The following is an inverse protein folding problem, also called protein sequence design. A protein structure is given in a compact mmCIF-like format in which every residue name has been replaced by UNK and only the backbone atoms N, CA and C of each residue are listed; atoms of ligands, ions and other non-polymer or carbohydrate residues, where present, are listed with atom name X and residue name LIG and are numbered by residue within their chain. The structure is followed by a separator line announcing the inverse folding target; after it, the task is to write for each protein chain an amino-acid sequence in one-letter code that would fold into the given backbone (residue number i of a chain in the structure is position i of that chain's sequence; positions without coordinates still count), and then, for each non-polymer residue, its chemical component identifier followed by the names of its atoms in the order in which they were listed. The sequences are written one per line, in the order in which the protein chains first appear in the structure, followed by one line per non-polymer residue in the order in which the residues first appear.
data_IF_811043383072
#
_entry.id   IF_811043383072
#
_cell.length_a   1.000
_cell.length_b   1.000
_cell.length_c   1.000
_cell.angle_alpha   90.00
_cell.angle_beta   90.00
_cell.angle_gamma   90.00
#
_symmetry.space_group_name_H-M   'P 1'
#
loop_
_entity.id
_entity.type
_entity.pdbx_description
1 polymer ?
#
# COMPACT_ATOMS: atom_id res chain seq x y z
N UNK A 1 42.56 -11.13 44.56
CA UNK A 1 42.03 -12.24 43.82
C UNK A 1 41.19 -12.61 44.10
N UNK A 2 40.10 -12.38 43.88
CA UNK A 2 38.52 -13.04 44.57
C UNK A 2 38.49 -14.82 43.79
N UNK A 3 37.93 -15.82 44.52
CA UNK A 3 38.11 -16.87 44.70
C UNK A 3 36.82 -17.30 43.75
N UNK A 4 36.95 -18.20 42.30
CA UNK A 4 35.77 -19.03 41.89
C UNK A 4 34.38 -19.21 42.82
N UNK A 5 34.72 -19.29 44.09
CA UNK A 5 33.79 -19.99 44.93
C UNK A 5 33.27 -18.29 45.56
N UNK A 6 33.92 -17.20 45.57
CA UNK A 6 33.13 -16.06 46.13
C UNK A 6 32.45 -15.29 44.59
N UNK A 7 32.72 -15.76 43.68
CA UNK A 7 31.74 -15.17 42.69
C UNK A 7 30.76 -15.94 42.67
N UNK A 8 30.68 -17.08 42.74
CA UNK A 8 29.49 -17.93 42.79
C UNK A 8 28.71 -17.82 43.49
N UNK A 9 29.23 -17.35 44.70
CA UNK A 9 28.20 -17.30 46.54
C UNK A 9 27.66 -15.73 46.15
N UNK A 10 28.11 -14.99 45.39
CA UNK A 10 27.57 -13.49 45.05
C UNK A 10 26.55 -13.18 44.03
N UNK A 11 26.74 -14.21 43.15
CA UNK A 11 25.59 -14.78 41.63
C UNK A 11 24.93 -15.32 42.52
N UNK A 12 24.63 -16.10 43.04
CA UNK A 12 23.65 -16.88 43.97
C UNK A 12 22.97 -15.70 45.09
N UNK A 13 23.40 -14.89 45.44
CA UNK A 13 23.17 -13.38 46.64
C UNK A 13 22.26 -12.99 45.46
N UNK A 14 22.59 -12.88 44.32
CA UNK A 14 22.71 -11.61 43.37
C UNK A 14 20.96 -12.12 42.81
N UNK A 15 21.15 -13.17 42.55
CA UNK A 15 19.86 -14.18 41.73
C UNK A 15 18.87 -14.19 42.98
N UNK A 16 19.81 -14.66 44.46
CA UNK A 16 18.02 -14.47 45.33
C UNK A 16 17.53 -13.07 45.66
N UNK A 17 18.46 -12.08 45.85
CA UNK A 17 17.61 -10.98 45.81
C UNK A 17 17.02 -10.79 44.69
N UNK A 18 16.89 -10.77 43.11
CA UNK A 18 16.65 -10.71 42.71
C UNK A 18 15.28 -11.19 42.32
N UNK A 19 15.36 -12.86 42.82
CA UNK A 19 14.06 -13.50 43.46
C UNK A 19 13.35 -12.80 44.45
N UNK A 20 13.71 -12.27 45.85
CA UNK A 20 13.04 -11.97 46.22
C UNK A 20 12.96 -10.20 46.57
N UNK A 21 13.20 -9.18 45.58
CA UNK A 21 12.41 -8.05 44.85
C UNK A 21 11.63 -8.54 43.91
N UNK A 22 9.95 -8.99 44.73
CA UNK A 22 8.90 -9.57 44.27
C UNK A 22 8.42 -8.12 43.29
N UNK A 23 9.04 -7.75 42.17
CA UNK A 23 8.99 -6.87 41.13
C UNK A 23 7.19 -6.58 40.96
N UNK A 24 6.33 -5.53 41.39
CA UNK A 24 5.08 -5.88 40.67
C UNK A 24 4.74 -5.65 39.91
N UNK A 25 5.81 -6.45 38.77
CA UNK A 25 5.58 -5.45 37.21
C UNK A 25 5.52 -7.03 36.54
N UNK A 26 6.09 -8.33 37.02
CA UNK A 26 5.59 -9.43 35.92
C UNK A 26 3.89 -10.03 36.28
N UNK A 27 3.59 -9.70 37.40
CA UNK A 27 2.07 -9.96 37.28
C UNK A 27 1.49 -8.85 36.41
N UNK A 28 1.76 -7.99 36.50
CA UNK A 28 1.06 -6.45 35.27
C UNK A 28 1.55 -6.77 34.22
N UNK A 29 2.64 -7.15 33.62
CA UNK A 29 2.99 -7.38 32.29
C UNK A 29 2.62 -8.74 31.60
N UNK A 30 2.20 -9.72 32.49
CA UNK A 30 1.54 -10.58 32.24
C UNK A 30 -0.14 -10.29 31.74
N UNK A 31 -0.95 -9.34 33.00
CA UNK A 31 -2.04 -8.69 32.70
C UNK A 31 -1.86 -7.80 31.06
N UNK A 32 -1.26 -6.68 31.21
CA UNK A 32 -1.17 -6.01 30.19
C UNK A 32 -0.54 -7.00 28.59
N UNK A 33 -0.22 -7.72 28.94
CA UNK A 33 0.35 -8.18 27.38
C UNK A 33 -1.17 -9.50 26.90
N UNK A 34 -1.88 -10.16 27.88
CA UNK A 34 -2.87 -10.74 28.08
C UNK A 34 -4.07 -9.70 27.06
N UNK A 35 -4.30 -8.35 27.75
CA UNK A 35 -5.21 -7.44 27.54
C UNK A 35 -4.85 -6.89 26.24
N UNK A 36 -3.58 -6.71 25.51
CA UNK A 36 -2.65 -6.41 24.04
C UNK A 36 -3.24 -7.61 23.14
N UNK A 37 -3.09 -8.92 23.86
CA UNK A 37 -3.12 -10.00 22.59
C UNK A 37 -4.58 -9.94 22.49
N UNK A 38 -5.48 -9.59 23.64
CA UNK A 38 -6.69 -9.83 23.07
C UNK A 38 -7.13 -9.02 22.25
N UNK A 39 -6.87 -7.30 22.16
CA UNK A 39 -7.38 -6.39 21.72
C UNK A 39 -6.56 -6.54 20.21
N UNK A 40 -5.74 -6.87 20.16
CA UNK A 40 -4.56 -6.88 19.04
C UNK A 40 -5.28 -8.46 18.19
N UNK A 41 -5.05 -9.46 18.56
CA UNK A 41 -5.22 -10.96 17.65
C UNK A 41 -6.67 -11.71 18.26
N UNK A 42 -6.88 -11.58 19.38
CA UNK A 42 -8.45 -12.44 19.56
C UNK A 42 -9.50 -12.02 18.88
N UNK A 43 -9.98 -10.15 18.64
CA UNK A 43 -10.70 -9.87 17.66
C UNK A 43 -11.50 -10.88 16.86
N UNK A 44 -12.53 -10.84 16.67
CA UNK A 44 -12.90 -12.16 15.44
C UNK A 44 -13.02 -10.94 14.15
N UNK A 45 -12.04 -11.47 12.93
CA UNK A 45 -11.90 -10.66 11.51
C UNK A 45 -13.05 -10.42 11.35
N UNK A 46 -14.17 -11.74 11.41
CA UNK A 46 -15.73 -11.51 10.48
C UNK A 46 -16.68 -11.44 11.98
N UNK A 47 -17.53 -10.09 12.01
CA UNK A 47 -18.23 -9.49 10.95
C UNK A 47 -17.20 -8.26 11.32
N UNK A 48 -16.14 -7.87 12.36
CA UNK A 48 -15.82 -6.15 13.23
C UNK A 48 -15.19 -5.67 12.42
N UNK A 49 -13.76 -6.23 12.05
CA UNK A 49 -12.69 -6.41 11.16
C UNK A 49 -12.70 -5.57 10.14
N UNK A 50 -13.17 -6.83 9.86
CA UNK A 50 -13.64 -6.72 7.85
C UNK A 50 -14.45 -5.62 7.67
N UNK A 51 -16.13 -5.40 8.50
CA UNK A 51 -16.16 -4.21 8.08
C UNK A 51 -16.09 -2.68 8.45
N UNK A 52 -14.95 -2.69 8.91
CA UNK A 52 -14.03 -1.55 9.24
C UNK A 52 -13.02 -0.88 8.25
N UNK A 53 -11.95 -2.76 8.01
CA UNK A 53 -11.29 -2.28 6.61
C UNK A 53 -12.23 -1.76 5.22
N UNK A 54 -13.29 -2.59 5.21
CA UNK A 54 -14.53 -2.61 4.02
C UNK A 54 -14.78 -0.47 4.03
N UNK A 55 -14.76 -0.22 4.96
CA UNK A 55 -15.27 1.19 5.82
C UNK A 55 -13.84 2.16 5.40
N UNK A 56 -12.87 1.70 5.79
CA UNK A 56 -11.58 2.55 5.50
C UNK A 56 -11.37 2.46 4.05
N UNK A 57 -11.68 1.23 3.26
CA UNK A 57 -11.02 1.24 1.58
C UNK A 57 -12.43 2.25 1.27
N UNK A 58 -13.72 2.65 1.44
CA UNK A 58 -14.92 3.20 0.61
C UNK A 58 -13.76 4.97 1.35
N UNK A 59 -13.77 4.81 2.56
CA UNK A 59 -13.57 6.74 3.11
C UNK A 59 -12.10 6.97 1.49
N UNK A 60 -11.25 6.08 1.52
CA UNK A 60 -9.88 5.95 0.85
C UNK A 60 -9.98 6.01 -0.81
N UNK A 61 -11.25 5.63 -1.66
CA UNK A 61 -11.39 5.33 -2.54
C UNK A 61 -12.53 6.84 -2.72
N UNK A 62 -13.14 7.12 -2.05
CA UNK A 62 -14.07 8.33 -2.00
C UNK A 62 -13.52 9.51 -1.89
N UNK A 63 -11.85 9.50 -1.02
CA UNK A 63 -11.28 10.91 -1.24
C UNK A 63 -10.52 11.16 -2.48
N UNK A 64 -10.15 9.72 -3.39
CA UNK A 64 -9.44 9.63 -4.80
C UNK A 64 -10.52 10.10 -5.73
N UNK A 65 -11.81 9.82 -5.48
CA UNK A 65 -12.63 10.18 -6.62
C UNK A 65 -13.45 11.18 -6.56
N UNK A 66 -13.40 11.90 -4.90
CA UNK A 66 -14.05 13.34 -4.86
C UNK A 66 -15.59 12.97 -4.74
N UNK A 67 -16.20 11.68 -4.93
CA UNK A 67 -17.05 11.28 -5.15
C UNK A 67 -17.95 12.08 -6.97
N UNK A 68 -17.06 11.82 -7.25
CA UNK A 68 -17.19 12.34 -8.79
C UNK A 68 -17.41 11.42 -10.17
N UNK A 69 -17.09 10.35 -9.74
CA UNK A 69 -17.41 9.02 -10.59
C UNK A 69 -18.66 8.39 -10.69
N UNK A 70 -18.97 7.41 -11.21
CA UNK A 70 -19.78 6.97 -12.00
C UNK A 70 -20.07 5.86 -10.83
N UNK A 71 -21.25 5.50 -10.44
CA UNK A 71 -21.75 4.89 -8.91
C UNK A 71 -21.08 3.23 -9.03
N UNK A 72 -20.96 2.73 -9.96
CA UNK A 72 -20.58 1.16 -10.40
C UNK A 72 -19.22 1.25 -10.53
N UNK A 73 -18.50 2.71 -10.99
CA UNK A 73 -16.93 2.48 -11.43
C UNK A 73 -16.27 2.79 -9.74
N UNK A 74 -16.67 3.39 -9.03
CA UNK A 74 -16.50 3.90 -7.38
C UNK A 74 -16.52 2.30 -6.70
N UNK A 75 -18.03 1.57 -7.16
CA UNK A 75 -18.37 0.36 -6.26
C UNK A 75 -17.30 -0.41 -6.44
N UNK A 76 -17.06 -0.48 -8.05
CA UNK A 76 -15.95 -1.98 -8.48
C UNK A 76 -14.70 -1.23 -8.04
N UNK A 77 -13.96 -0.25 -7.69
CA UNK A 77 -13.04 0.24 -7.30
C UNK A 77 -13.08 0.47 -5.51
N UNK A 78 -13.94 -0.14 -5.12
CA UNK A 78 -13.83 -0.14 -3.50
C UNK A 78 -13.53 -1.19 -3.45
N UNK A 79 -14.23 -2.36 -3.79
CA UNK A 79 -14.23 -3.54 -4.04
C UNK A 79 -13.03 -4.23 -3.94
N UNK A 80 -11.77 -3.62 -4.94
CA UNK A 80 -10.56 -3.91 -5.35
C UNK A 80 -9.91 -3.29 -4.23
N UNK A 81 -10.21 -2.58 -3.77
CA UNK A 81 -9.01 -1.45 -2.56
C UNK A 81 -9.54 -2.61 -1.42
N UNK A 82 -10.80 -3.19 -1.11
CA UNK A 82 -10.66 -3.81 0.13
C UNK A 82 -10.31 -4.92 0.06
N UNK A 83 -10.65 -5.71 -1.57
CA UNK A 83 -10.06 -7.14 -1.02
C UNK A 83 -8.93 -8.02 -2.25
N UNK A 84 -8.47 -6.52 -2.87
CA UNK A 84 -7.76 -7.13 -4.14
C UNK A 84 -6.33 -7.82 -3.65
N UNK A 85 -5.80 -7.15 -2.12
CA UNK A 85 -4.42 -7.84 -2.01
C UNK A 85 -4.99 -9.62 -1.91
N UNK A 86 -5.75 -9.99 -0.58
CA UNK A 86 -5.84 -11.50 -0.27
C UNK A 86 -6.49 -11.79 -2.04
N UNK A 87 -7.20 -11.44 -2.94
CA UNK A 87 -7.41 -12.46 -4.30
C UNK A 87 -6.06 -12.41 -5.09
N UNK A 88 -5.07 -10.97 -5.07
CA UNK A 88 -4.28 -11.52 -6.25
C UNK A 88 -2.85 -12.46 -5.48
N UNK A 89 -3.14 -12.24 -4.47
CA UNK A 89 -2.17 -13.40 -3.11
C UNK A 89 -2.74 -14.97 -3.87
N UNK A 90 -4.30 -14.92 -3.64
CA UNK A 90 -4.78 -16.41 -4.09
C UNK A 90 -4.49 -16.92 -5.29
N UNK A 91 -4.84 -15.54 -6.63
CA UNK A 91 -4.50 -16.25 -7.93
C UNK A 91 -3.13 -16.13 -8.23
N UNK A 92 -2.30 -15.84 -7.19
CA UNK A 92 -0.62 -15.96 -7.71
C UNK A 92 -0.19 -17.54 -6.78
N UNK A 93 -0.82 -17.52 -6.56
CA UNK A 93 -0.79 -19.30 -5.32
C UNK A 93 -1.43 -20.25 -5.81
N UNK A 94 -2.24 -20.05 -7.07
CA UNK A 94 -2.97 -21.33 -7.49
C UNK A 94 -4.75 -21.16 -6.55
N UNK A 95 -4.75 -20.56 -6.13
CA UNK A 95 -6.19 -21.11 -4.58
C UNK A 95 -7.08 -20.29 -5.34
N UNK A 96 -8.21 -20.53 -4.90
CA UNK A 96 -9.28 -19.92 -5.40
C UNK A 96 -9.72 -18.66 -4.70
N UNK A 97 -9.28 -18.00 -4.90
CA UNK A 97 -9.99 -16.11 -4.32
C UNK A 97 -11.10 -15.81 -3.92
N UNK A 98 -11.02 -15.46 -2.34
CA UNK A 98 -11.85 -14.99 -1.23
C UNK A 98 -12.82 -14.41 -2.33
N UNK A 99 -13.05 -13.66 -3.22
CA UNK A 99 -13.58 -13.00 -3.97
C UNK A 99 -14.93 -13.63 -4.90
N UNK A 100 -14.32 -15.26 -4.73
CA UNK A 100 -15.27 -15.87 -5.84
C UNK A 100 -15.50 -16.89 -5.10
N UNK A 101 -15.33 -17.55 -3.56
CA UNK A 101 -15.92 -18.43 -2.59
C UNK A 101 -16.89 -18.33 -2.30
N UNK A 102 -17.75 -19.17 -1.59
CA UNK A 102 -18.70 -19.10 -0.57
C UNK A 102 -19.04 -18.04 0.12
N UNK A 103 -17.51 -18.09 0.89
CA UNK A 103 -17.62 -17.00 1.72
C UNK A 103 -17.86 -15.16 1.44
N UNK A 104 -17.88 -15.39 -0.17
CA UNK A 104 -18.69 -14.12 -0.61
C UNK A 104 -19.32 -13.81 -0.25
N UNK A 105 -20.41 -14.40 -0.50
CA UNK A 105 -21.93 -14.39 -0.31
C UNK A 105 -22.40 -13.62 0.83
N UNK A 106 -20.99 -13.51 2.28
CA UNK A 106 -21.14 -12.48 3.71
C UNK A 106 -20.12 -11.49 3.47
N UNK A 107 -19.24 -12.00 2.49
CA UNK A 107 -18.44 -10.56 2.57
C UNK A 107 -19.20 -9.13 1.68
N UNK A 108 -19.63 -9.74 0.37
CA UNK A 108 -19.97 -8.86 -0.45
C UNK A 108 -21.25 -7.51 -0.12
N UNK A 109 -22.28 -8.04 0.77
CA UNK A 109 -22.74 -6.96 1.27
C UNK A 109 -22.65 -6.23 2.18
N UNK A 110 -21.64 -6.63 3.32
CA UNK A 110 -20.94 -5.87 3.68
C UNK A 110 -19.57 -4.71 3.37
N UNK A 111 -19.23 -5.48 2.50
CA UNK A 111 -18.30 -3.96 1.12
C UNK A 111 -19.37 -3.10 0.51
N UNK A 112 -20.80 -3.97 0.14
CA UNK A 112 -21.72 -3.05 -0.38
C UNK A 112 -22.55 -1.87 0.76
N UNK A 113 -22.35 -2.41 1.92
CA UNK A 113 -23.04 -1.35 2.88
C UNK A 113 -21.78 -0.40 3.17
N UNK A 114 -20.57 -0.67 3.36
CA UNK A 114 -19.50 0.51 3.72
C UNK A 114 -19.34 1.55 2.55
N UNK A 115 -19.64 0.44 1.48
CA UNK A 115 -19.54 1.57 0.00
C UNK A 115 -20.67 2.70 0.21
N UNK A 116 -22.10 1.90 0.19
CA UNK A 116 -23.11 3.13 0.39
C UNK A 116 -22.93 3.86 1.56
N UNK A 117 -22.68 3.64 2.20
CA UNK A 117 -22.69 4.42 4.06
C UNK A 117 -21.90 5.69 3.39
N UNK A 118 -20.57 5.45 2.85
CA UNK A 118 -19.13 6.47 2.77
C UNK A 118 -20.08 7.23 1.44
N UNK A 119 -20.33 6.57 0.03
CA UNK A 119 -20.30 7.30 -0.54
C UNK A 119 -21.91 8.36 -0.57
N UNK A 120 -23.19 7.91 0.03
CA UNK A 120 -24.46 8.10 -0.56
C UNK A 120 -24.61 9.31 1.12
N UNK A 121 -24.47 8.27 2.42
CA UNK A 121 -24.93 8.97 3.46
C UNK A 121 -24.04 10.02 4.31
N UNK A 122 -23.96 11.82 3.42
CA UNK A 122 -23.39 12.56 3.97
C UNK A 122 -23.07 12.88 5.49
N UNK A 123 -23.86 12.70 5.83
CA UNK A 123 -23.74 12.73 8.15
C UNK A 123 -22.97 11.97 8.16
N UNK A 124 -22.85 10.17 7.72
CA UNK A 124 -22.04 9.21 8.20
C UNK A 124 -20.29 9.62 8.06
N UNK A 125 -20.51 10.42 6.27
CA UNK A 125 -18.93 10.69 6.15
C UNK A 125 -18.38 11.96 6.62
N UNK A 126 -19.33 12.68 7.40
CA UNK A 126 -18.93 13.99 8.24
C UNK A 126 -18.39 13.22 9.69
N UNK A 127 -18.63 12.62 10.01
CA UNK A 127 -18.45 11.31 11.48
C UNK A 127 -17.08 10.97 11.30
N UNK A 128 -16.54 10.53 10.16
CA UNK A 128 -15.62 9.83 9.42
C UNK A 128 -14.50 10.69 9.24
N UNK A 129 -14.46 12.09 8.98
CA UNK A 129 -13.60 12.92 9.28
C UNK A 129 -12.85 13.60 10.57
N UNK A 130 -13.76 13.07 11.65
CA UNK A 130 -13.57 13.42 12.81
C UNK A 130 -12.39 12.41 13.10
N UNK A 131 -10.81 13.14 13.44
CA UNK A 131 -9.86 12.78 13.60
C UNK A 131 -9.46 11.61 14.72
N UNK A 132 -10.31 11.27 15.47
CA UNK A 132 -10.46 10.29 16.50
C UNK A 132 -11.05 9.47 16.43
N UNK A 133 -12.20 9.44 15.70
CA UNK A 133 -12.73 8.26 14.51
C UNK A 133 -12.09 7.68 13.81
N UNK A 134 -11.87 8.48 12.40
CA UNK A 134 -10.52 8.18 11.87
C UNK A 134 -9.63 6.89 12.32
N UNK A 135 -8.89 7.05 13.38
CA UNK A 135 -7.83 6.51 13.87
C UNK A 135 -8.07 5.74 14.47
N UNK A 136 -9.31 5.20 15.14
CA UNK A 136 -9.96 3.95 15.12
C UNK A 136 -10.24 2.99 14.44
N UNK A 137 -11.00 3.98 13.35
CA UNK A 137 -10.93 2.79 12.05
C UNK A 137 -10.04 2.87 11.46
N UNK A 138 -8.99 3.26 11.27
CA UNK A 138 -7.27 2.90 11.22
C UNK A 138 -6.65 1.70 12.10
N UNK A 139 -7.33 1.72 12.91
CA UNK A 139 -6.93 0.67 13.47
C UNK A 139 -6.94 -0.20 13.56
N UNK A 140 -8.24 -0.66 13.53
CA UNK A 140 -9.33 -1.78 13.01
C UNK A 140 -8.81 -2.26 11.16
N UNK A 141 -8.97 -1.42 10.45
CA UNK A 141 -8.74 -1.65 9.40
C UNK A 141 -7.46 -2.26 9.38
N UNK A 142 -6.04 -1.78 10.12
CA UNK A 142 -4.66 -2.22 10.46
C UNK A 142 -4.40 -3.81 10.70
N UNK A 143 -5.54 -4.01 11.64
CA UNK A 143 -5.56 -5.20 12.41
C UNK A 143 -5.83 -6.30 11.82
N UNK A 144 -6.73 -5.73 10.70
CA UNK A 144 -7.29 -6.86 9.36
C UNK A 144 -6.20 -6.89 8.64
N UNK A 145 -5.73 -5.77 8.41
CA UNK A 145 -4.40 -5.86 6.84
C UNK A 145 -3.36 -7.13 7.91
N UNK A 146 -3.39 -6.89 9.11
CA UNK A 146 -1.89 -7.52 9.67
C UNK A 146 -2.03 -8.77 9.59
N UNK A 147 -3.81 -9.54 9.93
CA UNK A 147 -3.96 -10.76 10.08
C UNK A 147 -4.65 -11.23 8.77
N UNK A 148 -4.38 -10.37 7.80
CA UNK A 148 -4.55 -10.90 5.95
C UNK A 148 -2.78 -11.15 5.76
N UNK A 149 -2.20 -10.62 6.13
CA UNK A 149 -0.76 -11.13 6.06
C UNK A 149 -0.22 -12.21 6.01
N UNK A 150 -0.49 -12.27 7.81
CA UNK A 150 0.19 -13.68 8.78
C UNK A 150 -0.85 -15.28 8.28
N UNK A 151 -2.20 -15.10 7.45
CA UNK A 151 -2.70 -16.03 7.15
C UNK A 151 -2.26 -16.55 5.65
N UNK A 152 -1.85 -15.20 5.10
CA UNK A 152 -1.33 -15.52 3.63
C UNK A 152 0.15 -16.17 4.16
N UNK A 153 0.92 -15.58 4.83
CA UNK A 153 2.33 -16.13 4.85
C UNK A 153 2.44 -17.95 5.26
N UNK A 154 1.12 -18.05 6.28
CA UNK A 154 0.67 -19.61 6.94
C UNK A 154 0.54 -20.59 6.07
N UNK A 155 -0.39 -20.01 5.07
CA UNK A 155 -0.44 -20.37 3.92
C UNK A 155 0.03 -20.89 3.01
N UNK A 156 1.11 -19.82 2.85
CA UNK A 156 2.06 -20.17 1.74
C UNK A 156 3.16 -21.35 2.35
N UNK A 157 3.35 -20.85 3.63
CA UNK A 157 4.37 -21.89 4.23
C UNK A 157 3.83 -23.18 4.40
N UNK A 158 2.83 -23.87 3.89
CA UNK A 158 2.47 -24.96 4.28
C UNK A 158 2.43 -25.61 2.87
N UNK A 159 2.63 -24.75 1.59
CA UNK A 159 2.45 -25.23 0.20
C UNK A 159 3.46 -25.16 -0.34
N UNK A 160 4.40 -24.04 -0.21
CA UNK A 160 5.55 -24.17 -0.88
C UNK A 160 7.18 -23.62 0.60
N UNK A 161 7.26 -24.68 1.31
CA UNK A 161 8.43 -24.29 2.61
C UNK A 161 9.84 -24.00 1.88
N UNK A 162 9.83 -24.46 1.25
CA UNK A 162 11.65 -23.99 0.52
C UNK A 162 11.85 -22.20 -0.07
N UNK A 163 10.15 -21.98 -0.37
CA UNK A 163 10.25 -20.32 -1.46
C UNK A 163 10.14 -19.30 -0.07
N UNK A 164 10.95 -19.16 0.55
CA UNK A 164 11.13 -18.02 1.20
C UNK A 164 10.66 -16.63 0.86
N UNK A 165 11.46 -16.48 -0.49
CA UNK A 165 10.84 -14.71 -1.11
C UNK A 165 9.43 -15.29 -1.52
N UNK A 166 8.56 -16.18 -2.14
CA UNK A 166 7.52 -16.17 -3.10
C UNK A 166 6.56 -15.84 -1.46
N UNK A 167 6.81 -16.68 -0.40
CA UNK A 167 5.82 -16.52 0.86
C UNK A 167 5.84 -15.31 1.14
N UNK A 168 7.09 -14.40 1.24
CA UNK A 168 7.08 -12.57 2.08
C UNK A 168 6.69 -12.23 0.89
N UNK A 169 6.72 -12.41 -0.59
CA UNK A 169 6.32 -11.58 -1.50
C UNK A 169 4.40 -11.26 -1.54
N UNK A 170 3.81 -12.79 -1.44
CA UNK A 170 2.80 -12.87 -1.64
C UNK A 170 2.13 -12.68 0.01
N UNK A 171 2.89 -12.79 1.14
CA UNK A 171 2.18 -12.27 2.29
C UNK A 171 2.48 -10.61 2.29
N UNK A 172 3.05 -9.57 1.36
CA UNK A 172 3.63 -8.61 1.36
C UNK A 172 2.10 -8.38 0.26
N UNK A 173 2.18 -8.90 -0.76
CA UNK A 173 0.66 -8.55 -1.47
C UNK A 173 -0.44 -8.59 -0.82
N UNK A 174 -0.69 -9.53 0.42
CA UNK A 174 -2.47 -9.57 1.02
C UNK A 174 -2.09 -8.15 1.25
N UNK A 175 -0.78 -7.57 2.09
CA UNK A 175 -1.61 -6.67 2.81
C UNK A 175 -1.35 -5.02 2.55
N UNK A 176 -1.08 -5.29 1.21
CA UNK A 176 -1.28 -3.85 -0.34
C UNK A 176 -1.81 -4.33 -1.31
N UNK A 177 -2.67 -4.82 -1.82
CA UNK A 177 -3.10 -5.03 -3.06
C UNK A 177 -4.25 -4.11 -2.88
N UNK A 178 -4.74 -3.36 -2.41
CA UNK A 178 -5.86 -2.48 -2.39
C UNK A 178 -4.80 -0.93 -2.79
N UNK A 179 -3.81 -0.56 -2.30
CA UNK A 179 -3.12 0.35 -2.50
C UNK A 179 -2.68 0.29 -4.11
N UNK A 180 -2.42 -0.74 -4.88
CA UNK A 180 -2.16 -1.23 -6.10
C UNK A 180 -3.00 -0.55 -7.04
N UNK A 181 -4.16 -1.29 -6.62
CA UNK A 181 -5.56 -0.68 -7.52
C UNK A 181 -5.87 0.52 -7.64
N UNK A 182 -5.57 1.43 -6.37
CA UNK A 182 -6.05 2.90 -6.15
C UNK A 182 -4.84 3.42 -6.88
N UNK A 183 -3.70 3.10 -7.05
CA UNK A 183 -2.73 3.68 -7.88
C UNK A 183 -2.91 3.70 -9.27
N UNK A 184 -3.49 1.88 -9.70
CA UNK A 184 -3.38 1.89 -11.07
C UNK A 184 -4.88 3.39 -11.51
N UNK A 185 -6.19 3.42 -10.69
CA UNK A 185 -7.06 4.21 -10.67
C UNK A 185 -6.50 5.79 -10.77
N UNK A 186 -5.38 6.24 -9.97
CA UNK A 186 -4.85 7.37 -9.63
C UNK A 186 -3.64 7.70 -11.30
N UNK A 187 -3.24 6.64 -11.79
CA UNK A 187 -2.59 6.68 -13.21
C UNK A 187 -3.68 6.95 -13.86
N UNK A 188 -5.02 5.97 -13.76
CA UNK A 188 -5.91 6.92 -14.78
C UNK A 188 -6.82 7.76 -14.82
N UNK A 189 -6.60 8.34 -13.52
CA UNK A 189 -7.54 9.91 -13.45
C UNK A 189 -6.13 11.14 -13.59
N UNK A 190 -4.89 11.08 -13.73
CA UNK A 190 -3.96 12.04 -13.49
C UNK A 190 -3.23 11.56 -14.57
N UNK A 191 -2.98 10.78 -15.49
CA UNK A 191 -2.10 10.26 -16.69
C UNK A 191 -0.89 9.79 -16.20
N UNK A 192 0.19 10.09 -16.86
CA UNK A 192 1.57 9.98 -16.67
C UNK A 192 2.21 10.68 -16.24
N UNK A 193 1.74 11.86 -15.04
CA UNK A 193 2.22 12.16 -13.83
C UNK A 193 1.82 11.59 -12.86
N UNK A 194 1.24 10.45 -12.40
CA UNK A 194 0.91 9.96 -11.24
C UNK A 194 1.97 8.61 -11.71
N UNK A 195 2.40 8.59 -10.07
CA UNK A 195 3.78 7.78 -9.47
C UNK A 195 2.91 5.94 -9.03
N UNK A 196 3.65 4.78 -9.91
CA UNK A 196 2.45 3.72 -9.45
C UNK A 196 3.54 3.25 -7.95
N UNK A 197 2.90 2.51 -7.28
CA UNK A 197 3.38 2.02 -5.94
C UNK A 197 4.82 1.18 -6.34
N UNK A 198 4.81 0.61 -7.50
CA UNK A 198 5.99 -0.29 -8.01
C UNK A 198 7.12 0.88 -8.57
N UNK A 199 6.56 1.63 -8.97
CA UNK A 199 7.72 2.91 -9.41
C UNK A 199 8.63 3.01 -7.80
N UNK A 200 7.65 3.67 -6.77
CA UNK A 200 7.96 4.99 -5.87
C UNK A 200 6.59 4.19 -4.70
N UNK A 201 7.39 3.25 -4.01
CA UNK A 201 6.94 2.49 -3.12
C UNK A 201 5.69 3.32 -1.86
N UNK A 202 4.68 3.41 -1.33
CA UNK A 202 4.17 4.27 -0.38
C UNK A 202 4.16 3.32 0.78
N UNK A 203 4.45 4.29 2.04
CA UNK A 203 4.45 3.55 3.28
C UNK A 203 3.48 2.07 3.28
N UNK A 204 1.71 1.93 2.83
CA UNK A 204 0.89 1.12 3.11
C UNK A 204 1.72 -0.63 1.97
N UNK A 205 2.55 -0.14 1.24
CA UNK A 205 2.97 -1.31 0.56
C UNK A 205 4.34 -1.47 1.36
N UNK A 206 5.08 -0.48 1.82
CA UNK A 206 6.39 -0.97 2.39
C UNK A 206 6.19 -1.34 3.84
N UNK A 207 5.43 -1.08 4.17
CA UNK A 207 4.57 -1.07 6.24
C UNK A 207 4.44 -3.13 5.31
N UNK A 208 3.52 -3.59 4.24
CA UNK A 208 2.92 -4.78 4.30
C UNK A 208 4.21 -5.27 4.07
N UNK A 209 5.14 -5.23 2.92
CA UNK A 209 6.47 -6.30 2.68
C UNK A 209 7.37 -6.29 3.84
N UNK A 210 7.31 -5.41 4.60
CA UNK A 210 7.93 -5.32 5.89
C UNK A 210 7.44 -5.83 6.85
N UNK A 211 6.29 -6.01 6.92
CA UNK A 211 5.66 -6.66 8.49
C UNK A 211 5.53 -8.24 7.96
N UNK A 212 5.37 -8.66 6.55
CA UNK A 212 5.29 -10.13 6.20
C UNK A 212 6.84 -10.74 6.22
N UNK A 213 8.24 -9.62 6.06
CA UNK A 213 9.64 -10.36 6.58
C UNK A 213 9.48 -10.27 7.90
N UNK A 214 9.17 -9.41 8.82
CA UNK A 214 9.25 -9.83 10.16
C UNK A 214 8.79 -11.01 10.80
N UNK A 215 7.25 -11.06 10.13
CA UNK A 215 6.70 -12.14 10.89
C UNK A 215 7.22 -13.52 10.34
N UNK A 216 7.61 -13.64 8.80
CA UNK A 216 8.42 -15.01 8.28
C UNK A 216 9.20 -15.11 9.39
N UNK A 217 10.60 -14.36 9.41
CA UNK A 217 11.77 -14.20 10.21
C UNK A 217 11.81 -14.40 11.36
N UNK A 218 10.64 -14.15 12.18
CA UNK A 218 10.56 -13.80 13.70
C UNK A 218 9.88 -15.28 13.95
N UNK A 219 9.31 -15.81 13.00
CA UNK A 219 8.34 -16.95 13.21
C UNK A 219 9.49 -18.47 12.89
N UNK A 220 10.75 -18.00 12.27
CA UNK A 220 11.07 -19.10 11.27
C UNK A 220 10.58 -20.32 11.30
N UNK A 221 9.34 -20.10 10.07
CA UNK A 221 8.51 -21.65 10.72
C UNK A 221 9.47 -23.16 9.83
N UNK A 222 10.50 -22.82 8.95
CA UNK A 222 11.51 -24.41 8.57
C UNK A 222 12.86 -24.20 8.73
N UNK A 223 13.29 -22.92 10.15
CA UNK A 223 14.38 -22.60 10.69
C UNK A 223 15.53 -22.70 10.08
N UNK A 224 15.20 -22.35 8.61
CA UNK A 224 15.97 -22.11 7.41
C UNK A 224 16.96 -20.99 7.98
N UNK A 225 15.99 -19.99 8.87
CA UNK A 225 17.32 -18.69 8.91
C UNK A 225 17.87 -19.23 10.24
N UNK A 226 17.53 -19.77 10.94
CA UNK A 226 18.33 -20.54 12.21
C UNK A 226 19.68 -21.40 11.37
N UNK A 227 19.23 -21.85 10.98
CA UNK A 227 20.51 -23.14 9.70
C UNK A 227 21.45 -22.25 9.33
N UNK A 228 21.10 -21.25 8.68
CA UNK A 228 21.86 -20.34 7.74
C UNK A 228 22.57 -19.00 8.21
N UNK A 229 21.81 -18.13 9.57
CA UNK A 229 22.12 -17.19 10.27
C UNK A 229 23.19 -17.67 11.52
N UNK A 230 23.00 -18.71 12.04
CA UNK A 230 23.71 -19.67 13.01
C UNK A 230 22.90 -19.03 14.59
N UNK A 231 22.59 -17.81 14.52
CA UNK A 231 21.64 -17.22 15.64
C UNK A 231 20.50 -18.08 16.10
N UNK A 232 19.78 -18.46 16.89
CA UNK A 232 18.39 -18.87 16.96
C UNK A 232 17.82 -17.29 17.07
N UNK A 233 17.03 -17.04 16.27
CA UNK A 233 16.26 -15.83 16.10
C UNK A 233 15.19 -15.82 16.79
N UNK A 234 15.59 -14.80 17.89
CA UNK A 234 14.86 -14.58 18.91
C UNK A 234 14.33 -15.63 19.93
N UNK A 235 13.88 -15.79 20.82
CA UNK A 235 13.31 -17.26 21.94
C UNK A 235 11.97 -16.41 22.27
N UNK A 236 11.35 -15.45 20.77
CA UNK A 236 9.66 -14.87 20.65
C UNK A 236 8.72 -16.44 20.34
N UNK A 237 7.79 -16.05 21.19
CA UNK A 237 6.84 -16.77 20.78
C UNK A 237 6.11 -16.28 19.26
N UNK A 238 5.14 -17.34 18.25
CA UNK A 238 4.88 -16.48 17.13
C UNK A 238 3.62 -15.78 17.32
N UNK A 239 2.96 -16.06 18.78
CA UNK A 239 1.92 -15.32 19.18
C UNK A 239 2.50 -13.10 19.84
N UNK A 240 3.84 -13.00 20.15
CA UNK A 240 4.60 -12.04 20.47
C UNK A 240 5.22 -11.52 19.39
N UNK A 241 5.40 -12.37 17.99
CA UNK A 241 6.23 -11.73 17.10
C UNK A 241 4.97 -10.96 16.27
N UNK A 242 3.58 -11.88 16.39
CA UNK A 242 2.33 -11.75 16.00
C UNK A 242 1.72 -10.24 16.66
N UNK A 243 2.05 -10.03 17.73
CA UNK A 243 1.67 -8.81 18.64
C UNK A 243 2.74 -7.99 18.72
N UNK A 244 3.77 -8.10 18.07
CA UNK A 244 5.03 -6.73 18.21
C UNK A 244 4.52 -6.46 17.01
N UNK A 245 4.49 -7.15 15.64
CA UNK A 245 4.29 -6.44 14.02
C UNK A 245 2.99 -5.81 14.12
N UNK A 246 2.42 -6.21 14.87
CA UNK A 246 0.45 -5.72 14.98
C UNK A 246 0.40 -4.82 15.45
N UNK A 247 0.98 -4.48 16.60
CA UNK A 247 0.82 -3.21 17.76
C UNK A 247 1.54 -2.31 16.88
N UNK A 248 3.02 -2.51 16.73
CA UNK A 248 3.63 -1.66 15.61
C UNK A 248 3.30 -0.49 14.56
N UNK A 249 2.38 -2.00 13.68
CA UNK A 249 1.60 -1.29 12.45
C UNK A 249 0.45 -0.51 13.08
N UNK A 250 0.09 -1.02 13.89
CA UNK A 250 -1.41 -0.49 14.25
C UNK A 250 -0.88 0.88 14.79
N UNK A 251 0.31 1.09 15.89
CA UNK A 251 0.48 2.52 16.46
C UNK A 251 0.71 3.21 15.37
N UNK A 252 1.59 2.76 14.52
CA UNK A 252 2.06 3.46 13.60
C UNK A 252 0.64 4.25 12.50
N UNK A 253 -0.18 3.43 12.52
CA UNK A 253 -1.43 3.90 11.68
C UNK A 253 -2.22 4.97 12.49
N UNK A 254 -2.07 4.74 13.42
CA UNK A 254 -3.11 6.17 14.67
C UNK A 254 -2.15 7.14 14.94
N UNK A 255 -0.74 6.68 14.81
CA UNK A 255 0.35 8.15 14.73
C UNK A 255 -0.05 8.48 13.74
N UNK A 256 0.05 8.39 12.65
CA UNK A 256 -0.17 9.12 11.38
C UNK A 256 -1.69 9.54 10.94
N UNK A 257 -2.56 9.23 11.51
CA UNK A 257 -3.75 9.61 11.31
C UNK A 257 -3.82 10.70 12.20
N UNK A 258 -3.29 10.73 13.72
CA UNK A 258 -4.03 11.67 14.89
C UNK A 258 -3.05 13.41 14.43
N UNK A 259 -1.39 12.70 14.06
CA UNK A 259 -0.13 13.86 14.04
C UNK A 259 0.33 14.17 12.95
N UNK A 260 -0.32 13.39 11.50
CA UNK A 260 -0.28 13.46 10.04
C UNK A 260 1.17 12.21 9.53
N UNK A 261 1.05 13.00 8.34
CA UNK A 261 1.76 11.75 7.60
C UNK A 261 3.39 12.19 7.74
N UNK A 262 4.19 13.06 8.54
CA UNK A 262 5.38 13.28 8.50
C UNK A 262 6.09 11.85 9.72
N UNK A 263 5.21 11.49 10.31
CA UNK A 263 5.84 10.06 11.36
C UNK A 263 6.10 9.39 10.29
N UNK A 264 7.40 8.88 9.48
CA UNK A 264 7.68 7.82 9.12
C UNK A 264 8.87 7.04 10.03
N UNK A 265 8.87 6.09 10.36
CA UNK A 265 10.15 5.26 11.13
C UNK A 265 10.94 4.85 10.61
N UNK A 266 11.23 4.32 9.09
CA UNK A 266 11.45 3.70 7.95
C UNK A 266 12.14 4.33 7.36
N UNK A 267 12.55 5.91 7.30
CA UNK A 267 12.88 6.76 7.04
C UNK A 267 14.51 6.39 6.77
N UNK A 268 14.93 6.27 8.66
CA UNK A 268 16.55 5.98 9.12
C UNK A 268 16.60 4.91 7.93
N UNK A 269 16.24 3.93 8.24
CA UNK A 269 16.39 2.44 6.89
C UNK A 269 16.64 2.97 5.74
N UNK A 270 15.15 3.75 5.33
CA UNK A 270 15.34 4.33 3.29
C UNK A 270 16.95 4.98 3.28
N UNK A 271 16.94 5.90 3.96
CA UNK A 271 18.75 6.63 3.87
C UNK A 271 19.88 5.79 4.04
N UNK A 272 19.90 4.53 5.08
CA UNK A 272 21.05 3.47 5.10
C UNK A 272 20.62 2.55 3.73
N UNK A 273 19.66 1.92 3.39
CA UNK A 273 19.63 1.62 2.52
C UNK A 273 19.58 2.15 0.55
N UNK A 274 19.22 3.24 0.60
CA UNK A 274 19.67 3.65 -0.13
C UNK A 274 21.03 4.69 -0.73
N UNK A 275 21.84 5.02 0.90
CA UNK A 275 23.07 5.44 0.54
C UNK A 275 24.11 3.90 0.03
N UNK A 276 23.73 2.88 0.75
CA UNK A 276 24.12 1.55 0.22
C UNK A 276 24.15 1.24 -1.15
N UNK A 277 23.06 0.77 -1.62
CA UNK A 277 22.45 0.98 -2.94
C UNK A 277 22.36 1.71 -3.94
N UNK A 278 22.77 2.85 -3.79
CA UNK A 278 22.81 3.99 -4.50
C UNK A 278 21.75 4.63 -5.32
N UNK A 279 20.70 4.56 -4.35
CA UNK A 279 19.05 4.75 -5.24
C UNK A 279 18.91 5.99 -4.81
N UNK A 280 17.91 6.65 -5.72
CA UNK A 280 17.52 8.07 -5.45
C UNK A 280 16.82 8.01 -4.11
N UNK A 281 16.83 8.80 -3.18
CA UNK A 281 15.75 9.07 -2.32
C UNK A 281 14.72 9.52 -2.83
N UNK A 282 13.53 9.06 -2.48
CA UNK A 282 12.21 9.37 -2.58
C UNK A 282 11.88 10.70 -2.33
N UNK A 283 12.48 11.68 -1.70
CA UNK A 283 12.41 13.29 -0.89
C UNK A 283 11.90 13.63 -1.56
N UNK A 284 11.23 13.71 -2.91
CA UNK A 284 10.38 14.90 -3.78
C UNK A 284 9.06 14.28 -3.36
N UNK A 285 8.37 14.68 -2.37
CA UNK A 285 6.99 14.85 -2.35
C UNK A 285 6.62 15.39 -3.50
N UNK A 286 5.48 14.90 -3.93
CA UNK A 286 4.82 15.11 -5.48
C UNK A 286 4.37 16.40 -5.38
N UNK A 287 4.95 17.83 -5.99
CA UNK A 287 4.19 18.96 -6.07
C UNK A 287 2.26 18.94 -6.04
N UNK A 288 1.42 19.51 -4.83
CA UNK A 288 0.36 19.18 -4.77
C UNK A 288 -0.07 19.30 -6.39
N UNK A 289 -0.93 18.65 -6.40
CA UNK A 289 -1.64 18.52 -7.97
C UNK A 289 -2.33 19.80 -8.09
N UNK A 290 -2.28 20.79 -8.34
CA UNK A 290 -3.16 22.42 -8.58
C UNK A 290 -4.21 21.77 -9.40
N UNK A 291 -5.75 21.54 -9.26
CA UNK A 291 -6.51 21.04 -9.71
C UNK A 291 -6.77 22.13 -10.87
N UNK A 292 -7.56 21.50 -11.74
CA UNK A 292 -7.68 22.90 -12.65
C UNK A 292 -9.12 23.24 -12.15
N UNK A 293 -9.17 24.64 -12.53
CA UNK A 293 -10.45 25.40 -11.78
C UNK A 293 -11.74 24.82 -12.51
N UNK A 294 -12.78 24.66 -11.36
CA UNK A 294 -13.99 24.23 -11.26
C UNK A 294 -14.65 25.03 -12.93
N UNK A 295 -15.15 23.72 -13.89
CA UNK A 295 -15.81 24.59 -14.93
C UNK A 295 -17.42 24.19 -14.33
N UNK A 296 -18.24 25.12 -13.98
CA UNK A 296 -19.79 25.26 -13.76
C UNK A 296 -20.30 24.32 -14.30
N UNK A 297 -21.44 23.33 -13.85
CA UNK A 297 -22.25 22.94 -14.51
C UNK A 297 -23.29 23.96 -15.16
N UNK A 298 -22.91 24.22 -16.29
CA UNK A 298 -23.87 25.12 -16.91
C UNK A 298 -23.87 26.05 -18.21
N UNK A 299 -22.64 25.58 -19.01
CA UNK A 299 -22.09 25.91 -20.09
C UNK A 299 -22.06 24.91 -21.30
N UNK A 300 -23.37 25.32 -21.96
CA UNK A 300 -23.94 24.11 -23.44
C UNK A 300 -22.97 24.70 -24.37
N UNK A 301 -22.66 23.68 -25.12
CA UNK A 301 -22.19 22.96 -26.70
C UNK A 301 -21.96 24.71 -27.23
N UNK A 302 -20.48 24.26 -28.12
CA UNK A 302 -20.72 24.23 -29.29
C UNK A 302 -19.06 23.75 -29.61
N UNK A 303 -19.10 22.83 -30.34
CA UNK A 303 -17.80 21.84 -31.62
C UNK A 303 -17.37 22.93 -32.28
N UNK A 304 -15.99 22.85 -32.26
CA UNK A 304 -15.25 23.51 -33.41
C UNK A 304 -14.83 22.24 -34.58
N UNK A 305 -14.62 22.11 -35.06
CA UNK A 305 -14.30 21.28 -36.27
C UNK A 305 -13.06 22.01 -36.83
N UNK A 306 -12.23 20.67 -36.63
CA UNK A 306 -10.56 20.29 -37.29
C UNK A 306 -9.62 20.47 -36.53
N UNK A 307 -9.03 20.08 -36.18
CA UNK A 307 -7.13 19.63 -36.02
C UNK A 307 -6.57 18.39 -35.59
N UNK A 308 -6.32 17.53 -36.78
CA UNK A 308 -5.79 16.30 -36.73
C UNK A 308 -4.51 15.89 -36.23
N UNK A 309 -4.55 14.61 -35.81
CA UNK A 309 -3.75 13.44 -35.51
C UNK A 309 -2.36 13.86 -36.04
N UNK A 310 -1.17 14.50 -34.96
CA UNK A 310 0.28 14.49 -35.07
C UNK A 310 1.02 14.13 -34.17
N UNK A 311 0.82 12.66 -34.21
CA UNK A 311 2.08 12.04 -33.19
C UNK A 311 3.86 12.67 -33.53
N UNK A 312 4.28 13.13 -32.66
CA UNK A 312 5.86 13.49 -32.66
C UNK A 312 6.68 13.17 -31.99
N UNK A 313 7.26 11.68 -31.70
CA UNK A 313 8.38 10.86 -30.63
C UNK A 313 9.36 12.07 -30.81
N UNK A 314 9.89 12.61 -29.44
CA UNK A 314 11.40 13.04 -29.74
C UNK A 314 11.51 12.63 -28.07
N UNK A 315 12.46 11.84 -28.14
CA UNK A 315 13.68 11.29 -26.99
C UNK A 315 14.57 12.39 -26.70
N UNK A 316 15.19 13.02 -25.52
CA UNK A 316 15.95 13.78 -25.42
C UNK A 316 16.86 13.45 -24.44
N UNK A 317 18.07 12.40 -24.94
CA UNK A 317 19.61 11.91 -24.50
C UNK A 317 19.93 13.20 -24.31
N UNK A 318 20.73 13.29 -22.87
CA UNK A 318 21.87 14.52 -22.68
C UNK A 318 23.16 14.71 -23.86
N UNK A 319 23.24 15.93 -23.75
CA UNK A 319 24.65 15.87 -24.14
C UNK A 319 25.33 17.44 -23.68
N UNK A 320 27.06 17.17 -23.41
CA UNK A 320 27.84 18.12 -22.54
C UNK A 320 28.55 18.76 -23.33
N UNK A 321 28.59 20.16 -23.54
CA UNK A 321 29.70 20.98 -23.52
C UNK A 321 29.87 20.93 -25.11
N UNK A 322 30.74 22.57 -25.40
CA UNK A 322 31.51 22.95 -26.03
C UNK A 322 30.81 23.71 -27.89
N UNK A 323 30.69 24.61 -27.87
CA UNK A 323 32.20 25.78 -28.20
C UNK A 323 32.27 26.22 -29.62
N UNK A 324 31.70 27.00 -30.33
CA UNK A 324 32.32 27.13 -31.21
C UNK A 324 31.79 28.01 -32.18
N UNK A 325 32.10 29.17 -32.71
CA UNK A 325 31.55 30.31 -34.03
C UNK A 325 31.37 30.20 -35.15
N UNK A 326 30.14 31.09 -35.47
CA UNK A 326 30.17 31.45 -36.73
C UNK A 326 29.36 30.61 -38.26
N UNK A 327 28.98 31.82 -38.94
CA UNK A 327 28.48 32.25 -40.06
C UNK A 327 27.39 31.61 -40.97
N UNK A 328 26.18 32.23 -40.82
CA UNK A 328 25.38 32.83 -41.98
C UNK A 328 25.41 32.05 -43.15
N UNK A 329 24.34 31.90 -43.68
CA UNK A 329 23.96 31.97 -45.42
C UNK A 329 22.63 31.63 -45.13
N UNK A 330 22.09 33.17 -45.33
CA UNK A 330 20.83 32.94 -46.15
C UNK A 330 20.63 32.13 -47.33
N UNK A 331 19.56 31.20 -47.65
CA UNK A 331 19.26 30.96 -49.51
C UNK A 331 17.66 31.26 -49.44
N UNK A 332 17.27 31.88 -50.57
CA UNK A 332 16.13 32.58 -50.95
C UNK A 332 15.11 31.02 -51.56
N UNK A 333 14.23 31.23 -51.26
CA UNK A 333 12.54 30.60 -52.18
C UNK A 333 13.13 31.49 -53.64
N UNK A 334 12.55 29.97 -54.46
CA UNK A 334 11.23 30.27 -55.58
C UNK A 334 10.25 29.71 -55.46
N UNK A 335 9.10 30.51 -55.66
CA UNK A 335 7.80 30.11 -55.55
C UNK A 335 7.31 29.79 -57.22
N UNK A 336 5.84 28.71 -57.15
CA UNK A 336 5.03 28.91 -58.30
C UNK A 336 5.01 28.17 -59.23
N UNK A 337 4.36 27.40 -59.68
CA UNK A 337 3.80 26.49 -60.67
C UNK A 337 2.77 25.59 -60.40
N UNK A 338 1.67 25.87 -60.46
CA UNK A 338 0.37 24.99 -60.63
C UNK A 338 -0.93 26.36 -61.79
N UNK A 339 -1.74 25.92 -62.44
CA UNK A 339 -2.36 24.63 -62.64
C UNK A 339 -2.80 23.96 -63.98
N UNK A 340 -3.77 23.37 -63.78
CA UNK A 340 -4.60 22.36 -64.74
C UNK A 340 -4.39 20.77 -65.14
N UNK A 341 -5.35 19.95 -65.48
CA UNK A 341 -6.72 19.92 -65.93
C UNK A 341 -7.11 19.06 -65.96
N UNK A 342 -8.47 18.51 -65.78
CA UNK A 342 -9.51 17.11 -66.19
C UNK A 342 -8.98 15.96 -65.62
N UNK A 343 -10.12 14.64 -65.97
CA UNK A 343 -11.45 14.94 -65.99
C UNK A 343 -12.18 13.34 -65.94
N UNK A 344 -13.91 13.25 -65.22
CA UNK A 344 -14.39 12.18 -65.07
C UNK A 344 -14.59 11.68 -63.80
N UNK A 345 -15.96 11.75 -63.41
CA UNK A 345 -17.30 11.02 -63.41
C UNK A 345 -17.50 9.52 -63.61
N UNK A 346 -17.91 9.18 -63.16
CA UNK A 346 -19.30 9.07 -62.42
C UNK A 346 -20.20 8.18 -62.20
N UNK A 347 -20.81 7.84 -60.95
CA UNK A 347 -22.29 7.32 -60.81
C UNK A 347 -21.77 5.71 -60.40
N UNK A 348 -22.89 4.51 -59.93
CA UNK A 348 -24.41 4.83 -59.28
C UNK A 348 -24.32 3.26 -58.53
N UNK A 349 -24.87 3.63 -57.24
CA UNK A 349 -25.67 2.86 -56.70
C UNK A 349 -26.32 1.86 -57.41
N UNK A 350 -26.61 0.74 -56.84
CA UNK A 350 -27.63 -0.16 -56.24
C UNK A 350 -27.68 -1.84 -56.44
N UNK A 351 -27.72 -2.14 -55.88
CA UNK A 351 -29.14 -2.98 -54.87
C UNK A 351 -29.24 -3.43 -53.34
#
# INVERSE_FOLDING_TARGET
MATTADVAATLARALAAAKALDIPSYTGYAELHGWARHIALDLPVFPYLLFAHCLYAAERTHALTAGRQHWLKSYVLTLFAAFGGSTMAAVLSGRPAPLFTTTANLMMPMQALAWYLVNVVTPFRALLRLRIVSAVLVYFATAAKVRSIFGAVDGMVDVFPDAWAGIVVLGGLSGCGGSLFTSLERINMYGRGSVSELSAPGWPFKAAFLSAFLYYVGTDPTGLVAARVGVKVLPWTKDEVCLFVSAGLCAHAVLCTLYGATFNPLRPVEVVLSSVLRLPTGAAAAPPVTLPPRGRPGDGAKPRPGSAVGSTITASTASVVSGGKANTAKLRVPKKGAPQSAASSGTKKTK
#
